data_IF_104946813797
#
_entry.id   IF_104946813797
#
_cell.length_a   1.000
_cell.length_b   1.000
_cell.length_c   1.000
_cell.angle_alpha   90.00
_cell.angle_beta   90.00
_cell.angle_gamma   90.00
#
_symmetry.space_group_name_H-M   'P 1'
#
loop_
_entity.id
_entity.type
_entity.pdbx_description
1 polymer ?
#
# COMPACT_ATOMS: atom_id res chain seq x y z
N UNK A 1 10.84 5.37 16.42
CA UNK A 1 10.82 4.50 17.80
C UNK A 1 12.00 4.29 18.29
N UNK A 2 12.09 5.16 19.63
CA UNK A 2 13.24 4.58 20.74
C UNK A 2 12.90 3.37 21.51
N UNK A 3 14.27 2.70 22.42
CA UNK A 3 13.69 1.59 22.98
C UNK A 3 12.67 1.64 24.54
N UNK A 4 12.60 3.18 24.62
CA UNK A 4 11.89 3.06 26.01
C UNK A 4 10.52 3.95 24.64
N UNK A 5 10.26 4.12 23.83
CA UNK A 5 8.76 4.26 23.46
C UNK A 5 9.11 3.97 22.37
N UNK A 6 8.62 2.64 22.42
CA UNK A 6 8.75 1.47 21.43
C UNK A 6 6.86 1.05 20.85
N UNK A 7 6.01 1.35 20.34
CA UNK A 7 4.80 1.34 19.94
C UNK A 7 4.71 0.27 19.04
N UNK A 8 4.34 -0.74 18.39
CA UNK A 8 4.18 -1.69 17.59
C UNK A 8 2.93 -1.08 16.68
N UNK A 9 3.42 -0.83 15.44
CA UNK A 9 1.99 -0.17 14.25
C UNK A 9 2.78 1.01 14.18
N UNK A 10 2.98 1.76 14.98
CA UNK A 10 3.73 3.22 14.79
C UNK A 10 4.83 3.34 14.32
N UNK A 11 5.34 4.50 14.16
CA UNK A 11 6.92 5.12 13.17
C UNK A 11 7.69 5.92 14.70
N UNK A 12 6.89 6.06 15.93
CA UNK A 12 7.24 6.77 16.90
C UNK A 12 6.82 8.29 17.11
N UNK A 13 7.15 8.70 17.70
CA UNK A 13 6.32 10.94 18.20
C UNK A 13 7.55 11.43 17.30
N UNK A 14 7.43 12.53 16.76
CA UNK A 14 8.13 13.53 16.47
C UNK A 14 9.44 13.54 17.12
N UNK A 15 10.43 13.54 16.53
CA UNK A 15 12.05 14.00 17.23
C UNK A 15 11.88 15.28 17.59
N UNK A 16 12.79 15.64 18.57
CA UNK A 16 12.90 16.90 18.85
C UNK A 16 13.60 17.76 17.73
N UNK A 17 12.73 19.45 17.63
CA UNK A 17 13.34 19.91 16.59
C UNK A 17 12.33 19.91 15.42
N UNK A 18 11.47 18.57 14.93
CA UNK A 18 10.40 18.18 14.15
C UNK A 18 9.29 18.50 14.78
N UNK A 19 8.33 19.49 13.90
CA UNK A 19 6.85 19.21 13.64
C UNK A 19 6.50 18.20 12.35
N UNK A 20 5.18 17.53 13.05
CA UNK A 20 4.35 16.67 12.45
C UNK A 20 2.81 17.27 12.78
N UNK A 21 2.59 17.47 11.37
CA UNK A 21 0.65 17.80 11.15
C UNK A 21 0.24 17.27 10.19
N UNK A 22 -1.36 16.35 11.01
CA UNK A 22 -1.93 16.20 9.62
C UNK A 22 -2.91 17.04 9.18
N UNK A 23 -3.12 17.17 7.63
CA UNK A 23 -3.98 17.48 6.78
C UNK A 23 -4.85 17.27 6.69
N UNK A 24 -6.20 18.42 6.34
CA UNK A 24 -7.24 17.73 6.14
C UNK A 24 -7.68 16.71 5.39
N UNK A 25 -7.22 16.64 4.57
CA UNK A 25 -7.07 14.68 3.53
C UNK A 25 -6.41 13.80 4.08
N UNK A 26 -5.78 13.74 5.72
CA UNK A 26 -4.83 12.74 5.45
C UNK A 26 -3.32 13.17 5.79
N UNK A 27 -2.79 14.01 4.72
CA UNK A 27 -1.47 13.92 4.52
C UNK A 27 -0.69 14.26 5.85
N UNK A 28 0.40 13.68 6.04
CA UNK A 28 1.48 14.14 7.16
C UNK A 28 2.42 14.87 6.40
N UNK A 29 2.28 16.14 7.27
CA UNK A 29 3.24 17.74 6.95
C UNK A 29 4.30 17.55 7.55
N UNK A 30 5.29 17.89 7.63
CA UNK A 30 6.43 17.79 8.77
C UNK A 30 7.14 19.23 7.98
N UNK A 31 8.01 20.05 9.60
CA UNK A 31 8.46 20.83 9.60
C UNK A 31 9.58 20.74 10.37
N UNK A 32 10.86 21.68 10.05
CA UNK A 32 12.00 21.62 11.01
C UNK A 32 12.93 21.89 10.44
N UNK A 33 14.09 22.34 11.33
CA UNK A 33 15.59 22.17 10.48
C UNK A 33 16.44 21.22 9.90
N UNK A 34 15.74 19.67 10.59
CA UNK A 34 16.11 18.73 9.19
C UNK A 34 15.88 18.40 8.09
N UNK A 35 14.79 19.14 7.63
CA UNK A 35 14.48 19.19 6.37
C UNK A 35 15.47 19.44 5.13
N UNK A 36 15.54 19.02 3.83
CA UNK A 36 15.83 19.18 3.18
C UNK A 36 15.76 20.95 2.51
N UNK A 37 16.72 21.34 1.57
CA UNK A 37 16.58 22.80 1.28
C UNK A 37 15.48 22.57 0.22
N UNK A 38 15.24 21.66 -0.27
CA UNK A 38 15.08 21.34 -1.99
C UNK A 38 15.98 20.23 -2.64
N UNK A 39 14.90 19.92 -4.11
CA UNK A 39 15.68 18.44 -5.12
C UNK A 39 16.76 19.51 -5.64
N UNK A 40 17.73 18.85 -6.21
CA UNK A 40 18.79 19.70 -6.83
C UNK A 40 18.50 19.40 -8.18
N UNK A 41 18.50 20.98 -8.78
CA UNK A 41 18.00 21.16 -10.24
C UNK A 41 16.25 20.93 -10.68
N UNK A 42 15.72 20.80 -9.30
CA UNK A 42 14.16 20.48 -9.79
C UNK A 42 13.72 21.79 -8.74
N UNK A 43 13.53 22.64 -9.07
CA UNK A 43 13.09 24.20 -8.56
C UNK A 43 11.25 23.65 -8.47
N UNK A 44 10.81 23.31 -8.97
CA UNK A 44 8.97 23.56 -9.78
C UNK A 44 8.56 22.05 -8.71
N UNK A 45 9.57 21.07 -8.36
CA UNK A 45 9.28 20.13 -7.38
C UNK A 45 9.07 20.44 -6.52
N UNK A 46 10.28 20.86 -5.97
CA UNK A 46 10.74 21.55 -4.62
C UNK A 46 9.26 22.70 -4.15
N UNK A 47 9.14 23.35 -4.98
CA UNK A 47 7.76 24.28 -4.31
C UNK A 47 6.83 23.62 -4.46
N UNK A 48 6.22 22.30 -5.07
CA UNK A 48 5.34 21.80 -5.02
C UNK A 48 5.11 20.77 -3.74
N UNK A 49 6.19 20.78 -3.39
CA UNK A 49 6.86 19.76 -2.02
C UNK A 49 6.43 20.57 -0.78
N UNK A 50 7.46 21.48 -0.56
CA UNK A 50 7.71 22.35 0.40
C UNK A 50 6.64 24.01 0.36
N UNK A 51 5.64 23.95 0.89
CA UNK A 51 4.67 25.17 1.20
C UNK A 51 4.60 25.57 2.36
N UNK A 52 5.01 27.07 2.47
CA UNK A 52 4.77 27.38 3.67
C UNK A 52 5.74 27.46 4.88
N UNK A 53 7.14 26.26 4.72
CA UNK A 53 7.91 26.19 4.86
C UNK A 53 7.50 24.70 5.95
N UNK A 54 6.40 23.88 5.22
CA UNK A 54 6.39 22.74 5.45
C UNK A 54 6.21 21.77 4.15
N UNK A 55 6.49 20.56 4.62
CA UNK A 55 6.97 19.57 3.57
C UNK A 55 6.07 18.73 3.31
N UNK A 56 5.11 18.23 2.24
CA UNK A 56 4.42 17.54 2.22
C UNK A 56 4.97 16.08 1.74
N UNK A 57 4.53 15.34 2.69
CA UNK A 57 5.67 14.28 2.52
C UNK A 57 5.07 12.96 1.17
N UNK A 58 3.35 12.97 0.91
CA UNK A 58 2.80 12.44 0.06
C UNK A 58 2.53 11.12 0.95
N UNK A 59 2.51 10.62 2.12
CA UNK A 59 2.36 9.38 2.74
C UNK A 59 0.79 10.48 3.79
N UNK A 60 -0.08 9.16 3.42
CA UNK A 60 -1.23 9.46 4.60
C UNK A 60 -0.64 9.01 5.81
N UNK A 61 -1.60 9.72 6.65
CA UNK A 61 -1.47 8.81 8.54
C UNK A 61 -2.29 9.55 9.67
N UNK A 62 -2.31 9.48 11.03
CA UNK A 62 -2.39 10.29 11.93
C UNK A 62 -1.59 9.50 12.84
N UNK A 63 -1.99 11.00 14.18
CA UNK A 63 -1.59 10.53 15.19
C UNK A 63 -2.24 10.21 16.40
N UNK A 64 -2.18 9.09 16.92
CA UNK A 64 -2.60 8.57 17.66
C UNK A 64 -3.00 9.73 19.26
N UNK A 65 -3.13 9.10 20.36
CA UNK A 65 -3.28 9.72 22.10
C UNK A 65 -2.16 10.24 22.51
N UNK A 66 -0.87 9.20 22.30
CA UNK A 66 0.21 9.05 22.80
C UNK A 66 1.02 10.05 21.67
N UNK A 67 0.29 10.66 21.01
CA UNK A 67 1.51 11.17 19.49
C UNK A 67 2.49 10.59 18.81
N UNK A 68 2.09 9.15 18.91
CA UNK A 68 2.78 8.52 17.77
C UNK A 68 2.16 8.85 16.48
N UNK A 69 3.29 8.78 15.71
CA UNK A 69 3.04 8.66 13.83
C UNK A 69 3.04 7.18 13.41
N UNK A 70 1.53 6.76 12.90
CA UNK A 70 0.96 6.07 12.29
C UNK A 70 0.83 6.31 11.00
N UNK A 71 1.65 5.89 9.84
CA UNK A 71 1.44 6.19 8.26
C UNK A 71 0.60 4.39 8.06
N UNK A 72 -0.12 5.09 7.23
CA UNK A 72 -1.37 4.38 6.55
C UNK A 72 -1.24 3.94 5.51
N UNK A 73 -0.63 4.74 4.28
CA UNK A 73 -0.49 4.87 2.77
C UNK A 73 -0.06 6.05 2.34
N UNK A 74 0.51 5.44 1.20
CA UNK A 74 0.72 6.67 0.17
C UNK A 74 -0.30 7.19 -0.25
N UNK A 75 -0.22 8.50 -0.05
CA UNK A 75 -1.80 9.33 -0.90
C UNK A 75 -1.87 9.48 -2.59
N UNK A 76 -0.89 8.80 -3.01
CA UNK A 76 -0.81 8.43 -4.40
C UNK A 76 -1.02 7.10 -4.89
N UNK A 77 -1.33 6.60 -3.81
CA UNK A 77 -1.68 4.83 -4.20
C UNK A 77 -2.83 4.50 -3.09
N UNK A 78 -3.79 5.45 -2.94
CA UNK A 78 -4.87 5.74 -2.20
C UNK A 78 -5.74 5.59 -3.33
N UNK A 79 -6.92 4.56 -3.32
CA UNK A 79 -8.12 3.85 -4.24
C UNK A 79 -9.05 4.94 -4.16
N UNK A 80 -9.91 5.74 -4.94
CA UNK A 80 -10.93 6.65 -4.99
C UNK A 80 -11.88 5.78 -5.57
N UNK A 81 -12.84 5.05 -4.93
CA UNK A 81 -13.76 4.46 -5.67
C UNK A 81 -15.18 5.49 -6.28
N UNK A 82 -15.70 4.59 -7.15
CA UNK A 82 -16.73 5.36 -7.60
C UNK A 82 -17.93 6.29 -6.87
N UNK A 83 -18.30 5.97 -5.55
CA UNK A 83 -18.41 6.55 -4.75
C UNK A 83 -18.32 7.42 -4.10
N UNK A 84 -16.79 7.66 -4.34
CA UNK A 84 -16.11 8.70 -3.68
C UNK A 84 -14.88 8.15 -2.02
N UNK A 85 -15.63 6.63 -2.12
CA UNK A 85 -14.45 6.69 -0.70
C UNK A 85 -12.92 6.58 -0.96
N UNK A 86 -12.26 6.94 0.30
CA UNK A 86 -11.24 6.93 0.12
C UNK A 86 -10.16 5.77 0.77
N UNK A 87 -9.72 4.33 0.34
CA UNK A 87 -9.32 3.51 0.78
C UNK A 87 -7.97 3.46 0.32
N UNK A 88 -7.19 2.76 1.77
CA UNK A 88 -5.91 2.63 1.85
C UNK A 88 -5.60 0.66 1.44
N UNK A 89 -5.24 0.77 -0.27
CA UNK A 89 -4.88 -0.24 -0.06
C UNK A 89 -3.88 -1.12 0.48
N UNK A 90 -2.86 -0.98 1.09
CA UNK A 90 -1.82 -1.58 1.77
C UNK A 90 -2.11 -1.41 3.19
N UNK A 91 -3.47 -1.11 3.88
CA UNK A 91 -3.64 -1.42 5.09
C UNK A 91 -4.72 -2.99 4.74
N UNK A 92 -4.93 -3.01 3.41
CA UNK A 92 -5.85 -4.50 3.59
C UNK A 92 -4.77 -5.63 2.73
N UNK A 93 -3.82 -5.03 2.37
CA UNK A 93 -2.99 -6.14 1.17
C UNK A 93 -1.98 -6.18 2.61
N UNK A 94 -1.71 -5.87 3.62
CA UNK A 94 -0.80 -6.35 4.98
C UNK A 94 -1.65 -7.12 5.47
N UNK A 95 -3.08 -7.28 5.92
CA UNK A 95 -3.56 -8.47 6.20
C UNK A 95 -3.72 -9.72 5.78
N UNK A 96 -2.50 -10.09 4.39
CA UNK A 96 -2.07 -11.23 3.55
C UNK A 96 -0.86 -11.65 3.88
N UNK A 97 0.29 -10.73 4.50
CA UNK A 97 1.18 -10.98 4.81
C UNK A 97 1.13 -11.97 6.63
N UNK A 98 0.54 -12.49 6.62
CA UNK A 98 0.15 -13.50 7.56
C UNK A 98 0.02 -14.67 6.77
N UNK A 99 -0.42 -15.13 5.55
CA UNK A 99 -0.09 -16.27 4.89
C UNK A 99 1.35 -16.59 4.94
N UNK A 100 1.73 -17.90 5.12
CA UNK A 100 3.08 -18.10 4.95
C UNK A 100 3.08 -18.63 3.11
N UNK A 101 2.28 -18.30 2.55
CA UNK A 101 2.19 -18.37 0.71
C UNK A 101 3.61 -17.43 0.54
N UNK A 102 4.01 -17.75 -0.77
CA UNK A 102 4.92 -16.88 -1.39
C UNK A 102 4.44 -16.06 -2.04
N UNK A 103 2.90 -15.40 -1.87
CA UNK A 103 2.16 -15.23 -2.72
C UNK A 103 1.94 -13.48 -2.74
N UNK A 104 1.95 -12.71 -3.51
CA UNK A 104 1.70 -11.57 -3.04
C UNK A 104 0.48 -10.97 -4.01
N UNK A 105 -0.40 -9.98 -2.77
CA UNK A 105 -2.15 -9.73 -3.33
C UNK A 105 -1.96 -7.72 -3.47
N UNK A 106 -2.05 -7.47 -4.53
CA UNK A 106 -2.61 -6.08 -4.91
C UNK A 106 -3.80 -5.63 -5.17
N UNK A 107 -4.04 -4.65 -4.54
CA UNK A 107 -5.69 -4.65 -4.46
C UNK A 107 -6.60 -3.52 -5.43
N UNK A 108 -6.73 -3.80 -6.14
CA UNK A 108 -7.05 -2.52 -7.65
C UNK A 108 -8.60 -2.02 -7.16
N UNK A 109 -9.14 -1.19 -7.40
CA UNK A 109 -10.60 -0.56 -7.59
C UNK A 109 -11.19 0.67 -7.75
N UNK A 110 -9.75 2.08 -8.63
CA UNK A 110 -9.79 3.16 -8.54
C UNK A 110 -10.65 3.68 -9.48
N UNK A 111 -11.67 4.28 -9.19
CA UNK A 111 -12.56 4.53 -10.47
C UNK A 111 -13.53 3.96 -10.20
N UNK A 112 -13.64 2.16 -9.97
CA UNK A 112 -14.39 1.32 -10.17
C UNK A 112 -15.20 1.37 -9.08
N UNK A 113 -16.58 0.43 -8.75
CA UNK A 113 -17.58 0.40 -7.81
C UNK A 113 -17.40 -0.31 -6.77
N UNK A 114 -16.12 -1.11 -6.62
CA UNK A 114 -15.94 -2.38 -5.39
C UNK A 114 -14.09 -2.66 -5.65
N UNK A 115 -13.72 -2.76 -4.87
CA UNK A 115 -12.58 -3.59 -4.34
C UNK A 115 -11.99 -4.76 -5.54
N UNK A 116 -11.16 -5.24 -6.30
CA UNK A 116 -10.55 -6.45 -6.29
C UNK A 116 -9.58 -6.72 -6.20
N UNK A 117 -9.07 -8.07 -5.65
CA UNK A 117 -7.68 -8.47 -5.43
C UNK A 117 -7.01 -8.93 -6.77
N UNK A 118 -5.65 -8.73 -7.60
CA UNK A 118 -4.95 -9.44 -7.85
C UNK A 118 -3.96 -10.22 -7.20
N UNK A 119 -4.09 -11.47 -7.09
CA UNK A 119 -2.98 -12.76 -6.45
C UNK A 119 -2.03 -13.12 -7.18
N UNK A 120 -0.62 -12.60 -7.00
CA UNK A 120 0.56 -12.85 -7.78
C UNK A 120 1.40 -14.48 -7.05
N UNK A 121 0.79 -15.36 -7.38
CA UNK A 121 1.58 -16.94 -7.08
C UNK A 121 3.33 -17.41 -7.49
N UNK A 122 4.31 -16.87 -6.96
CA UNK A 122 5.27 -17.19 -6.98
C UNK A 122 5.59 -18.41 -7.34
N UNK A 123 6.65 -18.81 -8.38
CA UNK A 123 7.15 -20.54 -8.61
C UNK A 123 8.24 -20.23 -8.79
N UNK A 124 9.03 -20.90 -8.10
CA UNK A 124 10.51 -21.21 -7.64
C UNK A 124 11.08 -22.57 -8.68
N UNK A 125 11.84 -21.68 -9.35
CA UNK A 125 12.17 -23.05 -10.24
C UNK A 125 12.56 -24.25 -9.62
N UNK A 126 12.95 -24.58 -8.33
CA UNK A 126 12.86 -25.62 -7.75
C UNK A 126 11.53 -26.54 -6.77
N UNK A 127 10.75 -25.44 -6.67
CA UNK A 127 9.41 -25.54 -6.35
C UNK A 127 8.46 -26.45 -6.99
N UNK A 128 9.07 -27.33 -7.22
CA UNK A 128 7.28 -28.01 -7.60
C UNK A 128 6.05 -27.50 -6.76
N UNK A 129 5.06 -26.22 -7.48
CA UNK A 129 3.84 -26.00 -6.81
C UNK A 129 3.01 -27.52 -6.87
N UNK A 130 3.15 -28.27 -6.40
CA UNK A 130 2.10 -29.49 -6.62
C UNK A 130 1.03 -29.14 -6.63
N UNK A 131 0.29 -27.78 -6.25
CA UNK A 131 -1.28 -27.88 -6.98
C UNK A 131 -1.47 -26.21 -6.09
N UNK A 132 -1.40 -25.28 -7.57
CA UNK A 132 -1.92 -24.36 -7.73
C UNK A 132 -3.25 -23.66 -7.50
N UNK A 133 -3.88 -24.91 -7.51
CA UNK A 133 -5.55 -25.12 -6.87
C UNK A 133 -5.37 -24.73 -5.39
N UNK A 134 -4.91 -25.44 -4.82
CA UNK A 134 -4.68 -25.75 -3.41
C UNK A 134 -4.08 -23.89 -2.59
N UNK A 135 -3.68 -23.83 -3.03
CA UNK A 135 -2.84 -22.19 -2.76
C UNK A 135 -3.90 -21.15 -3.01
N UNK A 136 -4.81 -21.26 -4.31
CA UNK A 136 -5.66 -20.36 -4.80
C UNK A 136 -6.63 -20.86 -3.84
N UNK A 137 -7.53 -21.70 -3.27
CA UNK A 137 -7.88 -22.12 -2.37
C UNK A 137 -8.14 -21.50 -1.05
N UNK A 138 -6.68 -21.78 -0.38
CA UNK A 138 -6.27 -21.17 1.21
C UNK A 138 -6.50 -19.54 0.83
N UNK A 139 -6.45 -19.09 -0.50
CA UNK A 139 -6.26 -17.36 -0.45
C UNK A 139 -7.22 -16.67 -0.51
N UNK A 140 -8.83 -17.63 -1.16
CA UNK A 140 -10.19 -17.71 -1.77
C UNK A 140 -10.62 -17.65 -0.05
N UNK A 141 -9.95 -18.50 0.89
CA UNK A 141 -10.63 -18.86 2.27
C UNK A 141 -10.12 -17.60 3.29
N UNK A 142 -8.96 -16.93 2.95
CA UNK A 142 -8.30 -15.84 3.56
C UNK A 142 -8.96 -14.56 3.66
N UNK A 143 -9.39 -14.60 2.12
CA UNK A 143 -10.29 -13.13 1.55
C UNK A 143 -11.37 -13.58 2.37
N UNK A 144 -12.09 -14.55 2.40
CA UNK A 144 -13.46 -14.30 3.29
C UNK A 144 -13.29 -14.05 4.80
N UNK A 145 -12.23 -14.73 5.36
CA UNK A 145 -11.90 -14.12 6.50
C UNK A 145 -11.55 -12.99 6.80
N UNK A 146 -10.55 -12.25 6.12
CA UNK A 146 -10.55 -10.51 6.04
C UNK A 146 -11.52 -9.77 5.90
N UNK A 147 -12.62 -9.87 4.87
CA UNK A 147 -13.68 -9.50 4.52
C UNK A 147 -14.69 -9.18 5.91
N UNK A 148 -14.96 -10.55 6.76
CA UNK A 148 -15.20 -10.22 8.17
C UNK A 148 -14.73 -9.36 9.10
N UNK A 149 -13.52 -8.75 8.31
CA UNK A 149 -13.61 -7.97 9.49
C UNK A 149 -13.13 -6.10 8.65
N UNK A 150 -13.41 -5.94 7.55
CA UNK A 150 -13.15 -4.66 6.71
C UNK A 150 -14.79 -4.29 6.71
N UNK A 151 -14.48 -2.97 6.59
CA UNK A 151 -15.86 -2.04 5.81
C UNK A 151 -16.22 -2.89 4.88
N UNK A 152 -17.69 -2.66 5.11
CA UNK A 152 -18.65 -2.58 3.21
C UNK A 152 -17.45 -2.17 1.80
N UNK A 153 -17.22 -0.43 2.40
CA UNK A 153 -16.51 -0.61 1.23
C UNK A 153 -15.24 -1.03 0.72
N UNK A 154 -14.34 -1.78 1.85
CA UNK A 154 -12.76 -2.12 1.96
C UNK A 154 -13.24 -3.51 1.27
N UNK A 155 -14.27 -4.28 1.40
CA UNK A 155 -14.29 -5.99 1.19
C UNK A 155 -13.83 -6.15 -0.45
N UNK A 156 -12.65 -6.68 -0.66
CA UNK A 156 -12.33 -7.49 -1.89
C UNK A 156 -13.97 -8.12 -2.32
N UNK A 157 -14.34 -8.23 -3.51
CA UNK A 157 -15.74 -8.73 -4.28
C UNK A 157 -14.83 -9.93 -4.14
N UNK A 158 -13.83 -9.36 -5.86
CA UNK A 158 -13.33 -10.84 -7.03
C UNK A 158 -11.92 -10.61 -6.61
N UNK A 159 -11.79 -12.03 -6.91
CA UNK A 159 -10.05 -11.56 -7.04
C UNK A 159 -9.44 -12.81 -8.22
N UNK A 160 -8.64 -12.27 -8.84
CA UNK A 160 -7.74 -12.99 -10.13
C UNK A 160 -6.72 -13.12 -9.46
N UNK A 161 -6.26 -14.63 -10.18
CA UNK A 161 -4.78 -15.45 -9.92
C UNK A 161 -3.89 -15.20 -11.62
N UNK A 162 -2.44 -14.88 -11.07
CA UNK A 162 -1.51 -14.87 -11.87
C UNK A 162 -0.60 -15.86 -11.27
N UNK A 163 0.07 -16.25 -12.25
CA UNK A 163 1.62 -17.21 -11.62
C UNK A 163 2.71 -16.40 -12.19
N UNK A 164 3.76 -15.94 -11.60
CA UNK A 164 5.05 -15.58 -11.85
C UNK A 164 6.10 -16.21 -11.32
N UNK A 165 7.73 -16.69 -12.29
CA UNK A 165 8.88 -17.17 -11.91
C UNK A 165 9.35 -15.65 -11.03
N UNK A 166 10.29 -15.96 -10.60
CA UNK A 166 10.73 -15.07 -9.66
C UNK A 166 11.40 -13.79 -10.04
N UNK A 167 12.86 -14.52 -11.25
CA UNK A 167 13.02 -13.55 -12.47
C UNK A 167 11.62 -12.61 -12.66
N UNK A 168 10.74 -13.20 -13.38
CA UNK A 168 10.35 -11.95 -13.56
C UNK A 168 9.16 -10.81 -12.81
N UNK A 169 9.25 -11.61 -11.42
CA UNK A 169 8.86 -10.13 -10.31
C UNK A 169 9.92 -9.13 -10.23
N UNK A 170 10.97 -9.54 -10.20
CA UNK A 170 12.06 -8.48 -9.84
C UNK A 170 11.40 -7.45 -11.12
N UNK A 171 11.29 -7.80 -12.42
CA UNK A 171 10.79 -6.48 -13.11
C UNK A 171 9.75 -5.67 -12.57
N UNK A 172 9.21 -6.06 -11.39
CA UNK A 172 7.71 -5.02 -11.01
C UNK A 172 8.54 -4.20 -9.67
N UNK A 173 9.38 -4.96 -9.54
CA UNK A 173 9.65 -4.48 -7.84
C UNK A 173 11.24 -3.10 -7.96
N UNK A 174 11.04 -2.33 -6.94
CA UNK A 174 11.90 -0.96 -6.72
C UNK A 174 13.24 -1.35 -6.34
N UNK A 175 14.19 -0.76 -6.21
CA UNK A 175 15.88 -1.36 -5.78
C UNK A 175 15.70 -2.10 -3.90
N UNK A 176 14.36 -1.59 -4.06
CA UNK A 176 13.99 -1.23 -1.93
C UNK A 176 13.11 -2.53 -2.10
N UNK A 177 12.86 -3.75 -3.15
CA UNK A 177 12.13 -4.17 -3.50
C UNK A 177 10.28 -4.09 -2.96
N UNK A 178 10.16 -3.05 -3.20
CA UNK A 178 8.70 -3.01 -2.93
C UNK A 178 7.90 -2.71 -4.62
N UNK A 179 6.88 -3.29 -4.60
CA UNK A 179 6.17 -3.50 -6.06
C UNK A 179 5.53 -2.06 -6.32
N UNK A 180 5.83 -2.01 -7.97
CA UNK A 180 5.63 -0.77 -8.92
C UNK A 180 4.31 -1.24 -9.00
N UNK A 181 3.05 -1.22 -8.64
CA UNK A 181 1.48 -1.19 -8.66
C UNK A 181 1.57 -0.95 -10.31
N UNK A 182 1.39 0.32 -10.80
CA UNK A 182 1.27 1.02 -11.91
C UNK A 182 1.41 0.05 -13.07
N UNK A 183 2.90 -0.65 -12.66
CA UNK A 183 3.32 -1.65 -14.15
C UNK A 183 2.96 -2.78 -13.64
N UNK A 184 2.17 -3.66 -12.83
CA UNK A 184 1.67 -4.60 -12.69
C UNK A 184 0.05 -4.43 -13.14
N UNK A 185 -0.81 -3.33 -13.02
CA UNK A 185 -1.51 -2.28 -13.59
C UNK A 185 -1.64 -2.63 -15.33
N UNK A 186 -0.77 -2.21 -15.44
CA UNK A 186 -0.53 -2.23 -16.89
C UNK A 186 -0.66 -3.24 -17.43
N UNK A 187 0.43 -4.33 -16.94
CA UNK A 187 0.73 -5.91 -17.28
C UNK A 187 -0.58 -6.80 -17.59
N UNK A 188 -1.47 -6.57 -16.22
CA UNK A 188 -2.66 -7.69 -16.37
C UNK A 188 -3.85 -6.56 -16.55
N UNK A 189 -3.73 -5.39 -16.84
CA UNK A 189 -5.13 -4.59 -17.08
C UNK A 189 -6.49 -5.35 -17.57
N UNK A 190 -6.39 -5.85 -18.58
CA UNK A 190 -7.28 -6.78 -19.21
C UNK A 190 -7.48 -7.75 -18.12
N UNK A 191 -7.73 -8.54 -17.06
CA UNK A 191 -7.53 -9.71 -16.18
C UNK A 191 -8.39 -8.58 -14.90
N UNK A 192 -7.68 -7.45 -14.88
CA UNK A 192 -8.56 -6.80 -13.75
C UNK A 192 -9.37 -5.85 -14.02
N UNK A 193 -9.64 -5.46 -15.65
CA UNK A 193 -10.96 -4.92 -15.80
C UNK A 193 -11.83 -6.07 -16.39
N UNK A 194 -12.32 -7.24 -16.50
CA UNK A 194 -12.57 -8.61 -16.34
C UNK A 194 -13.28 -8.99 -14.99
N UNK A 195 -12.88 -8.64 -14.13
CA UNK A 195 -13.27 -8.90 -13.23
C UNK A 195 -14.65 -7.24 -12.30
N UNK A 196 -14.90 -6.80 -13.22
CA UNK A 196 -15.73 -5.66 -13.31
C UNK A 196 -16.74 -5.67 -13.82
N UNK A 197 -16.72 -6.90 -15.00
CA UNK A 197 -17.80 -7.45 -16.02
C UNK A 197 -18.52 -8.58 -15.06
#
# INVERSE_FOLDING_TARGET
NRPEFNKIGTVGPPIKGVEVKIASDGEILVRGDTLMKGYLGKEKETKEKIKNNWLYTGDIGKLDEDNHLIITDRKKDIIVTTGGDNIAPQKIESLFSTLETTSQVLIFGDNKPFLVALVIIKIDKESIVTNIGDEEEKIKLHIKKINKKLSPIEKIRKSAFVTLHQDDINAFLTPTMKIKRNKVYEKYKKIIEELYN
#
